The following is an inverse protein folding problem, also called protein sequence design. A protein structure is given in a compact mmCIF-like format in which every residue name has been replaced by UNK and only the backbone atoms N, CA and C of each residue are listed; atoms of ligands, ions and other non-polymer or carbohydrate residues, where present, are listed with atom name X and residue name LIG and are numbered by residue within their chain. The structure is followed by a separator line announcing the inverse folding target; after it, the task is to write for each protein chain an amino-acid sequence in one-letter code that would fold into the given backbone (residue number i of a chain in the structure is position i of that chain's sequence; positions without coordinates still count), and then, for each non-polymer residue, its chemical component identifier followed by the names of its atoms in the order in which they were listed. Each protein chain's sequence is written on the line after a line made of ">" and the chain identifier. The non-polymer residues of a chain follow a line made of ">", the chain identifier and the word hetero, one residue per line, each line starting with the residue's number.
data_IF_599957718525
#
_entry.id   IF_599957718525
#
_cell.length_a   1.000
_cell.length_b   1.000
_cell.length_c   1.000
_cell.angle_alpha   90.00
_cell.angle_beta   90.00
_cell.angle_gamma   90.00
#
_symmetry.space_group_name_H-M   'P 1'
#
loop_
_entity.id
_entity.type
_entity.pdbx_description
1 polymer ?
#
# COMPACT_ATOMS: atom_id res chain seq x y z
N UNK A 1 6.93 17.45 24.09
CA UNK A 1 7.27 18.39 23.24
C UNK A 1 6.93 18.22 21.38
N UNK A 2 7.86 18.04 20.46
CA UNK A 2 8.29 17.54 19.22
C UNK A 2 8.11 16.13 18.99
N UNK A 3 8.47 15.42 19.75
CA UNK A 3 8.47 14.23 19.40
C UNK A 3 7.25 13.75 19.77
N UNK A 4 6.37 14.25 20.75
CA UNK A 4 5.05 14.03 21.20
C UNK A 4 3.81 14.35 20.24
N UNK A 5 4.15 15.20 19.56
CA UNK A 5 3.69 15.90 18.30
C UNK A 5 3.64 14.91 17.58
N UNK A 6 4.49 14.55 17.25
CA UNK A 6 4.51 13.54 16.07
C UNK A 6 4.49 12.25 16.06
N UNK A 7 4.24 11.90 17.31
CA UNK A 7 3.48 10.73 17.54
C UNK A 7 1.55 10.48 17.62
N UNK A 8 1.85 12.11 18.38
CA UNK A 8 0.05 12.50 18.13
C UNK A 8 -0.58 12.22 16.65
N UNK A 9 0.34 12.93 15.64
CA UNK A 9 -0.09 12.91 14.49
C UNK A 9 -0.20 11.14 13.35
N UNK A 10 0.87 10.50 14.24
CA UNK A 10 1.51 9.33 13.32
C UNK A 10 0.06 8.48 13.87
N UNK A 11 -0.77 8.33 14.91
CA UNK A 11 -2.19 8.00 15.92
C UNK A 11 -2.73 8.70 15.02
N UNK A 12 -3.18 9.56 14.83
CA UNK A 12 -3.98 10.28 14.55
C UNK A 12 -4.33 9.81 12.57
N UNK A 13 -3.31 9.78 11.71
CA UNK A 13 -3.15 8.69 10.33
C UNK A 13 -3.23 7.14 10.27
N UNK A 14 -2.41 6.74 11.27
CA UNK A 14 -3.69 5.55 11.28
C UNK A 14 -5.03 4.87 11.80
N UNK A 15 -5.20 6.22 12.27
CA UNK A 15 -6.74 6.19 12.87
C UNK A 15 -7.71 6.01 11.39
N UNK A 16 -7.32 7.08 10.62
CA UNK A 16 -7.62 7.45 9.48
C UNK A 16 -8.16 6.53 7.90
N UNK A 17 -6.69 5.18 7.97
CA UNK A 17 -6.36 4.24 7.71
C UNK A 17 -7.34 2.96 8.10
N UNK A 18 -8.10 3.17 9.11
CA UNK A 18 -9.15 1.74 9.50
C UNK A 18 -10.12 2.22 8.90
N UNK A 19 -10.78 0.99 7.76
CA UNK A 19 -12.43 0.71 6.92
C UNK A 19 -12.73 0.21 8.59
N UNK A 20 -14.02 -0.05 8.41
CA UNK A 20 -14.47 -0.47 9.16
C UNK A 20 -14.72 -2.27 8.51
N UNK A 21 -15.17 -3.31 9.09
CA UNK A 21 -14.84 -4.54 9.30
C UNK A 21 -15.54 -5.38 8.11
N UNK A 22 -16.90 -4.55 7.33
CA UNK A 22 -18.15 -4.64 6.70
C UNK A 22 -17.21 -4.08 5.35
N UNK A 23 -16.57 -3.10 5.31
CA UNK A 23 -15.91 -2.29 4.23
C UNK A 23 -14.42 -3.06 3.51
N UNK A 24 -13.86 -3.44 4.59
CA UNK A 24 -12.69 -4.54 4.58
C UNK A 24 -12.94 -5.35 3.72
N UNK A 25 -14.25 -6.20 4.09
CA UNK A 25 -14.54 -7.64 3.54
C UNK A 25 -15.61 -7.20 2.34
N UNK A 26 -16.01 -6.52 2.27
CA UNK A 26 -16.26 -6.02 0.92
C UNK A 26 -14.84 -6.21 -0.22
N UNK A 27 -14.42 -5.15 0.00
CA UNK A 27 -13.00 -4.82 -0.46
C UNK A 27 -12.09 -6.62 -0.76
N UNK A 28 -11.90 -6.85 -0.03
CA UNK A 28 -11.50 -8.09 -0.05
C UNK A 28 -12.10 -9.25 -1.00
N UNK A 29 -13.70 -9.37 -1.40
CA UNK A 29 -14.28 -10.02 -2.12
C UNK A 29 -14.35 -9.65 -3.69
N UNK A 30 -14.26 -8.29 -3.69
CA UNK A 30 -14.07 -7.87 -4.91
C UNK A 30 -13.34 -7.73 -5.76
N UNK A 31 -11.68 -7.51 -4.92
CA UNK A 31 -10.15 -7.35 -5.10
C UNK A 31 -9.46 -8.40 -4.34
N UNK A 32 -9.27 -9.93 -4.87
CA UNK A 32 -8.18 -10.71 -3.91
C UNK A 32 -7.45 -10.47 -4.28
N UNK A 33 -6.63 -9.68 -3.30
CA UNK A 33 -5.03 -9.55 -3.37
C UNK A 33 -4.24 -10.92 -2.73
N UNK A 34 -3.37 -10.86 -3.01
CA UNK A 34 -2.70 -12.41 -2.62
C UNK A 34 -0.92 -10.77 -2.07
N UNK A 35 -1.00 -9.74 -2.29
CA UNK A 35 0.17 -8.91 -2.17
C UNK A 35 0.08 -8.70 -0.57
N UNK A 36 0.71 -9.13 0.30
CA UNK A 36 1.17 -8.54 1.60
C UNK A 36 1.01 -7.53 1.79
N UNK A 37 1.28 -6.59 1.29
CA UNK A 37 1.06 -4.83 1.22
C UNK A 37 -0.40 -4.28 0.93
N UNK A 38 -0.97 -5.44 0.80
CA UNK A 38 -2.81 -5.02 0.85
C UNK A 38 -3.28 -5.38 1.84
N UNK A 39 -2.41 -5.97 2.71
CA UNK A 39 -3.51 -6.46 4.08
C UNK A 39 -3.43 -5.34 4.80
N UNK A 40 -4.66 -5.55 5.65
CA UNK A 40 -5.35 -4.23 6.79
C UNK A 40 -4.37 -4.40 8.14
N UNK A 41 -4.01 -5.49 8.47
CA UNK A 41 -3.19 -5.44 9.51
C UNK A 41 -1.43 -5.67 9.01
N UNK A 42 -1.38 -5.22 8.07
CA UNK A 42 0.08 -4.98 7.17
C UNK A 42 1.13 -4.50 8.39
N UNK A 43 2.31 -5.17 8.93
CA UNK A 43 3.18 -5.13 9.51
C UNK A 43 4.88 -4.97 8.80
N UNK A 44 5.38 -3.50 9.03
CA UNK A 44 6.27 -3.93 8.38
C UNK A 44 7.58 -4.19 8.50
N UNK A 45 7.75 -4.92 10.25
CA UNK A 45 9.04 -4.56 10.74
C UNK A 45 8.60 -6.74 10.28
N UNK A 46 7.50 -7.38 10.30
CA UNK A 46 7.59 -8.82 10.22
C UNK A 46 7.83 -8.88 8.84
N UNK A 47 7.07 -7.69 7.80
CA UNK A 47 7.26 -7.94 6.23
C UNK A 47 8.53 -7.73 6.24
N UNK A 48 9.68 -6.75 6.49
CA UNK A 48 11.35 -6.96 6.40
C UNK A 48 12.28 -8.07 6.86
N UNK A 49 11.54 -8.42 8.02
CA UNK A 49 12.08 -9.98 8.20
C UNK A 49 11.89 -11.25 7.67
N UNK A 50 10.36 -11.29 6.86
CA UNK A 50 10.54 -12.27 5.61
C UNK A 50 11.27 -12.12 4.76
N UNK A 51 11.83 -10.62 3.97
CA UNK A 51 12.56 -10.44 3.23
C UNK A 51 13.88 -10.69 3.50
N UNK A 52 14.34 -10.50 4.67
CA UNK A 52 15.49 -10.61 5.28
C UNK A 52 15.74 -11.04 6.68
N UNK A 53 15.77 -12.80 6.83
CA UNK A 53 15.25 -13.46 7.64
C UNK A 53 16.84 -13.44 8.31
N UNK A 54 17.67 -13.68 7.48
CA UNK A 54 19.08 -13.49 8.49
C UNK A 54 19.81 -12.69 7.58
N UNK A 55 20.86 -12.45 8.57
CA UNK A 55 22.21 -11.18 8.44
C UNK A 55 22.84 -11.36 6.77
N UNK A 56 23.06 -12.77 6.05
CA UNK A 56 23.28 -12.88 5.03
C UNK A 56 22.93 -12.63 3.74
N UNK A 57 20.95 -12.28 4.13
CA UNK A 57 20.53 -11.52 2.90
C UNK A 57 20.60 -10.45 2.76
N UNK A 58 20.98 -9.53 3.64
CA UNK A 58 21.69 -8.42 3.22
C UNK A 58 22.63 -8.13 2.66
N UNK A 59 23.25 -9.20 1.92
CA UNK A 59 23.84 -9.22 0.72
C UNK A 59 22.89 -8.49 -0.86
N UNK A 60 21.96 -8.87 -0.44
CA UNK A 60 21.30 -9.06 -1.72
C UNK A 60 20.06 -7.39 -1.70
N UNK A 61 20.43 -6.60 -0.84
CA UNK A 61 19.54 -5.50 -0.10
C UNK A 61 19.05 -4.75 -1.51
N UNK A 62 20.06 -4.52 -2.09
CA UNK A 62 20.01 -3.44 -3.66
C UNK A 62 19.26 -4.36 -4.54
N UNK A 63 19.24 -5.83 -4.98
CA UNK A 63 18.04 -5.81 -5.78
C UNK A 63 16.29 -6.26 -5.17
N UNK A 64 16.14 -6.19 -3.75
CA UNK A 64 15.17 -5.76 -3.07
C UNK A 64 14.71 -4.81 -3.51
N UNK A 65 15.18 -3.33 -3.05
CA UNK A 65 15.12 -2.07 -3.17
C UNK A 65 14.86 -2.01 -4.82
N UNK A 66 15.65 -2.36 -5.51
CA UNK A 66 14.86 -2.19 -6.96
C UNK A 66 13.75 -3.02 -7.55
N UNK A 67 13.83 -4.24 -6.93
CA UNK A 67 12.01 -4.88 -7.40
C UNK A 67 11.06 -3.87 -6.66
N UNK A 68 11.29 -3.36 -5.16
CA UNK A 68 10.14 -2.56 -4.59
C UNK A 68 9.77 -1.46 -5.33
N UNK A 69 10.70 -0.39 -5.97
CA UNK A 69 10.99 0.93 -6.95
C UNK A 69 10.22 0.64 -7.78
N UNK A 70 10.04 -1.09 -8.13
CA UNK A 70 9.39 -1.27 -10.25
C UNK A 70 8.04 -1.24 -9.25
N UNK A 71 7.85 -2.24 -8.22
CA UNK A 71 6.07 -2.20 -7.68
C UNK A 71 5.73 -0.82 -7.45
N UNK A 72 6.28 0.38 -6.77
CA UNK A 72 6.07 1.50 -6.92
C UNK A 72 5.79 2.16 -7.96
N UNK A 73 6.37 2.32 -8.84
CA UNK A 73 6.25 2.79 -10.23
C UNK A 73 5.38 1.92 -11.65
N UNK A 74 4.68 1.11 -11.00
CA UNK A 74 4.08 0.06 -11.87
C UNK A 74 2.51 0.56 -10.76
N UNK A 75 2.77 0.62 -9.54
CA UNK A 75 1.32 1.04 -8.93
C UNK A 75 0.97 2.55 -9.32
N UNK A 76 1.97 3.95 -9.34
CA UNK A 76 1.64 4.68 -9.94
C UNK A 76 1.15 4.53 -11.44
N UNK A 77 1.51 4.32 -12.47
CA UNK A 77 1.24 3.81 -13.67
C UNK A 77 -0.46 3.34 -13.53
N UNK A 78 -0.80 2.41 -13.07
CA UNK A 78 -1.81 1.75 -12.18
C UNK A 78 -2.61 2.71 -12.04
N UNK A 79 -2.96 3.48 -11.13
CA UNK A 79 -3.37 4.64 -10.43
C UNK A 79 -3.39 5.76 -11.96
N UNK A 80 -2.58 5.85 -12.26
CA UNK A 80 -3.01 7.10 -13.63
C UNK A 80 -3.52 6.72 -14.59
N UNK A 81 -3.81 5.80 -14.49
CA UNK A 81 -4.80 4.74 -16.00
C UNK A 81 -6.39 4.68 -15.47
N UNK A 82 -6.30 4.24 -14.10
CA UNK A 82 -7.63 4.09 -13.74
C UNK A 82 -8.30 5.45 -13.71
N UNK A 83 -7.44 6.69 -13.21
CA UNK A 83 -7.83 7.85 -13.02
C UNK A 83 -7.96 8.61 -13.89
N UNK A 84 -7.25 8.44 -15.38
CA UNK A 84 -7.70 8.80 -16.56
C UNK A 84 -9.16 8.13 -17.30
N UNK A 85 -9.30 6.58 -16.85
CA UNK A 85 -10.13 5.98 -17.50
C UNK A 85 -11.13 6.34 -16.36
N UNK A 86 -11.37 7.13 -15.52
CA UNK A 86 -12.80 7.30 -15.06
C UNK A 86 -13.47 9.16 -15.43
N UNK A 87 -12.03 9.71 -15.50
CA UNK A 87 -12.47 11.28 -16.43
C UNK A 87 -13.05 10.82 -17.99
N UNK A 88 -12.33 10.10 -18.48
CA UNK A 88 -12.94 10.02 -20.22
C UNK A 88 -14.52 9.63 -20.08
N UNK A 89 -14.95 8.55 -18.86
CA UNK A 89 -16.23 7.96 -19.04
C UNK A 89 -17.24 8.71 -18.17
N UNK A 90 -16.70 10.08 -17.68
CA UNK A 90 -18.02 10.96 -17.45
C UNK A 90 -17.90 12.21 -18.09
N UNK A 91 -17.29 12.26 -19.25
CA UNK A 91 -17.67 12.53 -20.82
C UNK A 91 -18.06 11.98 -22.12
N UNK A 92 -18.00 10.70 -21.97
CA UNK A 92 -18.73 10.31 -22.66
C UNK A 92 -20.48 9.44 -22.47
N UNK A 93 -20.75 9.92 -20.93
CA UNK A 93 -21.81 9.49 -20.36
C UNK A 93 -22.61 10.93 -20.66
N UNK A 94 -22.63 11.93 -21.30
CA UNK A 94 -22.86 12.96 -21.56
C UNK A 94 -23.53 13.48 -23.10
N UNK A 95 -23.37 12.63 -24.17
CA UNK A 95 -23.91 11.88 -25.30
C UNK A 95 -24.91 11.42 -25.41
#
# INVERSE_FOLDING_TARGET
>A
MMEEEELEFVEELEAVLQLTPEVQLAIEQVFPSQDPLDQADFNAVEYINTLFPTEQSLANIDDVVNKIRLKIRRLDDNIRTVVRGQTNVGQDGRQ
#
